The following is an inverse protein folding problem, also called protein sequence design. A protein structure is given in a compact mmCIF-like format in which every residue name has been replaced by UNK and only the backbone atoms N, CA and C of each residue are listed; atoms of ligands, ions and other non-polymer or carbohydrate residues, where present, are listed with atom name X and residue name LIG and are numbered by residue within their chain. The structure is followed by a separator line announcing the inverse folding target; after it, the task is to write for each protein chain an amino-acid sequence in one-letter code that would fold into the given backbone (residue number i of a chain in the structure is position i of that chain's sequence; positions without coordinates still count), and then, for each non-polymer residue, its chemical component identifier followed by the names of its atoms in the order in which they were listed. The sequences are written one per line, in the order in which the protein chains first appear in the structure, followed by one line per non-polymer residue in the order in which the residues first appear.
data_IF_710058306923
#
_entry.id   IF_710058306923
#
_cell.length_a   1.000
_cell.length_b   1.000
_cell.length_c   1.000
_cell.angle_alpha   90.00
_cell.angle_beta   90.00
_cell.angle_gamma   90.00
#
_symmetry.space_group_name_H-M   'P 1'
#
loop_
_entity.id
_entity.type
_entity.pdbx_description
1 polymer ?
#
# COMPACT_ATOMS: atom_id res chain seq x y z
N UNK A 1 -0.63 5.72 14.68
CA UNK A 1 0.47 5.59 14.55
C UNK A 1 1.63 4.80 15.43
N UNK A 2 1.64 5.30 16.89
CA UNK A 2 2.18 4.29 18.00
C UNK A 2 2.48 2.86 17.60
N UNK A 3 1.64 2.35 17.42
CA UNK A 3 1.22 1.13 17.13
C UNK A 3 2.42 0.33 16.08
N UNK A 4 2.29 0.98 15.10
CA UNK A 4 3.27 0.62 13.53
C UNK A 4 4.51 0.32 13.86
N UNK A 5 5.14 1.67 14.73
CA UNK A 5 6.81 1.85 15.05
C UNK A 5 7.17 1.27 16.17
N UNK A 6 5.98 0.90 16.92
CA UNK A 6 6.58 -0.39 18.36
C UNK A 6 6.58 -1.82 17.85
N UNK A 7 6.37 -1.78 16.85
CA UNK A 7 6.68 -2.90 15.96
C UNK A 7 7.28 -2.92 14.83
N UNK A 8 8.62 -1.96 14.19
CA UNK A 8 10.00 -1.73 13.31
C UNK A 8 9.00 -1.51 12.11
N UNK A 9 7.89 -1.28 11.55
CA UNK A 9 7.12 -1.17 10.74
C UNK A 9 6.84 0.92 10.33
N UNK A 10 7.41 1.26 9.15
CA UNK A 10 7.42 2.22 8.87
C UNK A 10 6.67 1.95 7.23
N UNK A 11 6.45 3.42 6.54
CA UNK A 11 5.61 3.76 5.48
C UNK A 11 6.53 4.83 5.15
N UNK A 12 7.47 4.63 4.32
CA UNK A 12 8.05 6.01 3.56
C UNK A 12 7.15 6.54 1.94
N UNK A 13 7.19 7.32 2.06
CA UNK A 13 6.76 8.29 0.42
C UNK A 13 8.39 8.53 -0.56
N UNK A 14 7.96 8.00 -1.70
CA UNK A 14 8.96 8.15 -2.54
C UNK A 14 8.68 9.34 -3.85
N UNK A 15 9.60 10.12 -3.76
CA UNK A 15 9.37 10.90 -5.41
C UNK A 15 8.96 11.96 -5.02
N UNK A 16 8.53 12.45 -3.57
CA UNK A 16 7.92 13.84 -3.30
C UNK A 16 6.39 13.67 -2.97
N UNK A 17 6.07 15.00 -3.02
CA UNK A 17 4.72 14.91 -2.39
C UNK A 17 3.22 15.34 -3.51
N UNK A 18 4.02 15.51 -4.45
CA UNK A 18 3.57 16.63 -5.54
C UNK A 18 2.73 15.33 -6.75
N UNK A 19 1.61 15.01 -6.77
CA UNK A 19 0.97 13.78 -7.60
C UNK A 19 0.66 14.64 -8.77
N UNK A 20 0.70 13.91 -10.08
CA UNK A 20 0.43 14.15 -11.36
C UNK A 20 -1.13 13.65 -11.64
N UNK A 21 -2.05 13.05 -10.63
CA UNK A 21 -3.24 12.84 -10.23
C UNK A 21 -4.24 13.44 -9.88
N UNK A 22 -5.20 13.86 -10.10
CA UNK A 22 -5.98 14.49 -8.83
C UNK A 22 -7.54 13.74 -8.64
N UNK A 23 -7.39 12.31 -7.77
CA UNK A 23 -8.07 11.59 -7.36
C UNK A 23 -9.18 12.19 -6.42
N UNK A 24 -10.55 12.33 -5.82
CA UNK A 24 -10.92 12.94 -5.34
C UNK A 24 -11.42 12.87 -4.53
N UNK A 25 -10.77 11.43 -3.71
CA UNK A 25 -10.36 10.95 -2.35
C UNK A 25 -9.35 11.57 -1.40
N UNK A 26 -8.53 11.51 -2.64
CA UNK A 26 -7.25 11.73 -2.14
C UNK A 26 -6.89 13.23 -1.97
N UNK A 27 -6.02 13.76 -0.70
CA UNK A 27 -6.21 15.06 -0.12
C UNK A 27 -4.11 15.59 -0.56
N UNK A 28 -3.65 14.79 -1.73
CA UNK A 28 -2.12 14.54 -1.82
C UNK A 28 -2.20 16.45 -2.55
N UNK A 29 -0.92 17.01 -2.85
CA UNK A 29 -0.92 18.24 -3.74
C UNK A 29 -1.16 17.48 -5.42
N UNK A 30 -1.28 18.37 -5.92
CA UNK A 30 -2.11 18.06 -7.59
C UNK A 30 -1.04 19.06 -8.48
N UNK A 31 0.07 18.55 -9.17
CA UNK A 31 0.45 19.11 -10.09
C UNK A 31 1.47 18.34 -11.22
N UNK A 32 2.17 19.49 -11.59
CA UNK A 32 3.56 18.67 -12.16
C UNK A 32 5.14 18.80 -12.02
N UNK A 33 5.51 17.55 -11.18
CA UNK A 33 6.56 17.76 -10.94
C UNK A 33 7.90 17.94 -11.76
N UNK A 34 7.69 18.30 -13.26
CA UNK A 34 8.67 18.38 -13.57
C UNK A 34 9.44 17.21 -14.46
N UNK A 35 9.23 16.07 -14.03
CA UNK A 35 10.60 15.69 -14.41
C UNK A 35 11.71 15.25 -13.35
N UNK A 36 11.82 15.96 -12.24
CA UNK A 36 12.24 16.06 -11.05
C UNK A 36 12.40 14.55 -9.95
N UNK A 37 13.70 13.92 -9.92
CA UNK A 37 13.79 12.92 -9.27
C UNK A 37 15.66 12.96 -8.69
N UNK A 38 15.12 12.83 -7.56
CA UNK A 38 16.58 12.70 -5.92
C UNK A 38 17.22 11.54 -6.09
N UNK A 39 18.64 11.92 -6.97
CA UNK A 39 19.00 10.44 -7.33
C UNK A 39 20.08 9.70 -6.38
N UNK A 40 20.21 10.60 -5.10
CA UNK A 40 20.63 10.31 -3.72
C UNK A 40 19.05 9.02 -2.77
N UNK A 41 17.75 9.91 -2.82
CA UNK A 41 16.91 9.20 -2.38
C UNK A 41 16.89 7.58 -1.86
N UNK A 42 17.23 6.77 -2.88
CA UNK A 42 17.41 5.24 -2.85
C UNK A 42 18.08 5.18 -1.89
N UNK A 43 19.41 5.52 -1.59
CA UNK A 43 20.83 5.15 -0.29
C UNK A 43 19.86 5.99 0.56
N UNK A 44 19.91 7.20 1.11
CA UNK A 44 19.25 8.03 2.13
C UNK A 44 17.53 6.97 2.73
N UNK A 45 17.21 6.65 2.08
CA UNK A 45 15.60 5.71 2.14
C UNK A 45 16.59 4.19 2.89
N UNK A 46 17.19 3.73 2.11
CA UNK A 46 18.29 2.51 2.84
C UNK A 46 18.79 2.55 4.30
N UNK A 47 19.45 4.01 3.92
CA UNK A 47 20.09 4.43 5.78
C UNK A 47 19.02 4.35 6.20
N UNK A 48 18.34 5.09 6.02
CA UNK A 48 17.13 4.89 7.50
C UNK A 48 16.40 4.29 7.95
N UNK A 49 15.53 3.34 6.97
CA UNK A 49 15.61 1.58 7.23
C UNK A 49 16.67 0.88 7.94
N UNK A 50 17.63 1.06 8.14
CA UNK A 50 18.88 0.63 8.58
C UNK A 50 18.65 1.36 9.79
N UNK A 51 18.76 2.52 9.87
CA UNK A 51 19.13 3.21 11.33
C UNK A 51 17.94 2.83 12.46
N UNK A 52 16.32 2.97 11.48
CA UNK A 52 15.80 2.76 12.63
C UNK A 52 15.02 1.24 12.92
N UNK A 53 16.03 0.03 12.56
CA UNK A 53 16.01 -1.39 12.90
C UNK A 53 14.53 -1.65 12.28
N UNK A 54 13.95 -1.19 10.79
CA UNK A 54 13.13 -1.60 10.17
C UNK A 54 12.93 -3.04 10.16
N UNK A 55 12.18 -3.55 10.58
CA UNK A 55 11.87 -5.48 9.88
C UNK A 55 10.78 -5.66 8.91
N UNK A 56 10.20 -4.13 8.89
CA UNK A 56 9.07 -4.25 7.61
C UNK A 56 9.06 -2.79 7.04
N UNK A 57 9.22 -2.53 6.03
CA UNK A 57 8.99 -0.88 5.20
C UNK A 57 7.58 -1.15 4.38
N UNK A 58 7.02 -0.43 4.14
CA UNK A 58 5.91 0.27 2.98
C UNK A 58 6.95 1.27 1.99
N UNK A 59 6.77 1.39 1.00
CA UNK A 59 7.05 2.11 -0.02
C UNK A 59 6.48 2.96 -0.62
N UNK A 60 5.72 3.73 -0.73
CA UNK A 60 4.50 4.60 -1.42
C UNK A 60 4.80 5.34 -2.41
N UNK A 61 4.38 6.17 -3.09
CA UNK A 61 4.42 7.09 -4.16
C UNK A 61 3.22 7.74 -4.66
N UNK A 62 3.32 8.92 -5.11
CA UNK A 62 2.56 9.40 -5.77
C UNK A 62 2.53 9.26 -7.08
N UNK A 63 1.55 9.00 -8.08
CA UNK A 63 1.54 9.21 -9.24
C UNK A 63 2.77 10.14 -10.00
N UNK A 64 3.49 9.56 -10.99
CA UNK A 64 4.84 10.39 -11.63
C UNK A 64 4.00 9.90 -13.24
N UNK A 65 3.40 10.74 -13.46
CA UNK A 65 2.94 10.13 -15.01
C UNK A 65 3.93 11.28 -16.27
N UNK A 66 4.54 12.02 -15.00
CA UNK A 66 5.66 13.10 -16.13
C UNK A 66 6.63 12.23 -16.25
N UNK A 67 7.10 11.06 -15.29
CA UNK A 67 8.29 10.30 -15.65
C UNK A 67 7.91 9.48 -16.90
N UNK A 68 8.67 8.92 -17.89
CA UNK A 68 8.76 7.76 -18.44
C UNK A 68 8.58 6.18 -18.42
N UNK A 69 8.49 6.16 -17.22
CA UNK A 69 8.47 4.57 -16.55
C UNK A 69 7.83 4.99 -15.43
N UNK A 70 6.76 5.97 -14.96
CA UNK A 70 6.44 5.82 -13.51
C UNK A 70 7.09 6.34 -12.74
N UNK A 71 8.15 6.30 -12.55
CA UNK A 71 9.33 6.00 -11.60
C UNK A 71 9.53 4.76 -10.79
N UNK A 72 9.09 3.39 -11.94
CA UNK A 72 9.53 2.17 -11.66
C UNK A 72 11.16 2.00 -11.29
N UNK A 73 11.62 2.42 -12.04
CA UNK A 73 13.06 2.73 -11.63
C UNK A 73 13.74 3.09 -10.15
N UNK A 74 13.10 3.88 -10.34
CA UNK A 74 13.33 4.62 -8.89
C UNK A 74 13.16 3.72 -7.69
N UNK A 75 11.87 3.17 -7.79
CA UNK A 75 11.26 2.08 -6.87
C UNK A 75 12.34 1.50 -7.25
N UNK A 76 12.73 0.76 -7.77
CA UNK A 76 13.66 -0.33 -7.66
C UNK A 76 14.86 -0.50 -7.77
N UNK A 77 15.88 0.39 -8.17
CA UNK A 77 16.65 1.22 -7.10
C UNK A 77 16.95 1.48 -5.67
N UNK A 78 15.19 1.57 -4.83
CA UNK A 78 15.25 2.16 -3.95
C UNK A 78 15.38 0.13 -2.81
N UNK A 79 14.37 0.08 -3.02
CA UNK A 79 14.21 -1.72 -3.37
C UNK A 79 15.36 -2.33 -2.89
N UNK A 80 16.67 -2.43 -3.79
CA UNK A 80 17.61 -2.88 -3.98
C UNK A 80 18.73 -2.27 -3.16
N UNK A 81 18.53 -0.78 -2.66
CA UNK A 81 19.44 -0.24 -1.83
C UNK A 81 19.12 -0.87 -0.21
N UNK A 82 17.67 -1.08 -0.11
CA UNK A 82 17.31 -1.45 1.25
C UNK A 82 17.90 -3.10 0.95
N UNK A 83 17.84 -3.48 0.11
CA UNK A 83 18.29 -5.15 0.05
C UNK A 83 19.51 -4.86 0.15
N UNK A 84 20.25 -4.40 0.16
CA UNK A 84 21.95 -4.37 0.10
C UNK A 84 22.21 -4.37 1.23
N UNK A 85 21.58 -3.21 1.65
CA UNK A 85 22.25 -2.80 3.78
C UNK A 85 21.47 -3.99 4.75
N UNK A 86 20.09 -4.12 4.21
CA UNK A 86 19.11 -4.94 5.09
C UNK A 86 18.48 -6.15 4.80
N UNK A 87 19.11 -7.15 4.10
CA UNK A 87 18.39 -8.25 3.64
C UNK A 87 17.40 -8.91 3.77
N UNK A 88 17.34 -9.10 4.76
CA UNK A 88 16.32 -9.45 5.83
C UNK A 88 14.99 -8.48 6.08
N UNK A 89 14.90 -7.16 5.84
CA UNK A 89 13.52 -6.35 5.77
C UNK A 89 12.94 -6.58 4.59
N UNK A 90 11.67 -7.17 5.33
CA UNK A 90 10.37 -7.38 4.32
C UNK A 90 10.00 -6.31 3.08
N UNK A 91 9.71 -6.24 2.13
CA UNK A 91 9.82 -4.75 1.53
C UNK A 91 8.31 -4.78 0.57
N UNK A 92 7.51 -3.89 0.93
CA UNK A 92 6.33 -4.13 0.35
C UNK A 92 6.09 -2.44 -0.66
N UNK A 93 5.72 -2.62 -1.63
CA UNK A 93 5.71 -1.67 -2.82
C UNK A 93 4.37 -1.29 -2.76
N UNK A 94 3.64 -0.31 -2.28
CA UNK A 94 2.48 0.40 -2.50
C UNK A 94 2.60 1.19 -4.12
N UNK A 95 2.47 0.89 -5.52
CA UNK A 95 3.03 1.05 -6.30
C UNK A 95 1.64 2.16 -6.97
N UNK A 96 1.82 2.85 -8.06
CA UNK A 96 1.05 3.40 -9.59
C UNK A 96 1.02 2.57 -10.44
N UNK A 97 -0.05 2.74 -11.25
CA UNK A 97 -0.18 2.06 -12.30
C UNK A 97 0.59 1.81 -13.53
N UNK A 98 1.33 2.28 -13.11
CA UNK A 98 2.79 2.75 -14.18
C UNK A 98 2.26 2.85 -15.59
N UNK A 99 1.01 3.58 -15.61
CA UNK A 99 -0.14 2.92 -17.34
C UNK A 99 0.08 2.07 -18.08
N UNK A 100 0.41 0.57 -16.82
CA UNK A 100 -0.11 -0.19 -17.46
C UNK A 100 1.29 -1.52 -18.13
N UNK A 101 2.59 -0.07 -17.95
CA UNK A 101 3.90 -0.75 -18.58
C UNK A 101 3.91 -2.03 -17.61
N UNK A 102 4.34 -3.54 -18.89
CA UNK A 102 5.16 -4.47 -18.28
C UNK A 102 6.35 -4.35 -17.99
N UNK A 103 7.16 -3.38 -18.48
CA UNK A 103 8.56 -2.97 -18.40
C UNK A 103 8.78 -2.63 -17.07
N UNK A 104 8.17 -1.94 -16.57
CA UNK A 104 7.87 -1.18 -15.46
C UNK A 104 7.63 -2.12 -14.04
N UNK A 105 6.62 -2.65 -14.30
CA UNK A 105 6.27 -4.18 -13.63
C UNK A 105 7.63 -4.85 -13.36
N UNK A 106 7.71 -5.53 -14.09
CA UNK A 106 8.97 -6.70 -14.30
C UNK A 106 10.11 -5.88 -13.78
N UNK A 107 10.98 -4.13 -13.47
CA UNK A 107 11.60 -3.88 -13.21
C UNK A 107 11.19 -3.80 -11.47
N UNK A 108 10.44 -3.74 -11.23
CA UNK A 108 10.19 -3.77 -9.95
C UNK A 108 9.69 -4.92 -8.77
N UNK A 109 9.33 -6.38 -10.19
CA UNK A 109 9.40 -7.42 -9.24
C UNK A 109 11.12 -7.69 -8.91
N UNK A 110 11.71 -7.73 -10.21
CA UNK A 110 12.64 -8.24 -10.14
C UNK A 110 13.71 -7.81 -9.34
N UNK A 111 13.48 -6.64 -8.43
CA UNK A 111 14.03 -5.45 -7.40
C UNK A 111 14.46 -6.19 -6.27
N UNK A 112 13.62 -7.47 -5.81
CA UNK A 112 13.84 -8.20 -4.76
C UNK A 112 12.21 -8.12 -3.74
N UNK A 113 11.10 -7.10 -4.43
CA UNK A 113 10.25 -6.87 -3.31
C UNK A 113 9.67 -7.98 -3.23
N UNK A 114 8.82 -8.12 -1.53
CA UNK A 114 8.26 -9.05 -0.92
C UNK A 114 6.67 -9.29 -1.33
N UNK A 115 6.24 -7.85 -1.42
CA UNK A 115 4.91 -7.45 -1.66
C UNK A 115 4.67 -6.36 -2.49
N UNK A 116 3.77 -6.66 -3.76
CA UNK A 116 3.67 -5.99 -4.72
C UNK A 116 2.11 -5.49 -4.49
N UNK A 117 1.75 -3.72 -4.22
CA UNK A 117 0.66 -3.58 -4.02
C UNK A 117 0.40 -2.55 -4.59
N UNK A 118 -0.97 -2.77 -5.23
CA UNK A 118 -1.93 -1.86 -6.12
C UNK A 118 -2.93 -1.74 -5.68
N UNK A 119 -3.54 -0.36 -5.09
CA UNK A 119 -5.01 -0.09 -4.37
C UNK A 119 -6.33 -0.16 -5.42
N UNK A 120 -6.93 -0.61 -5.76
CA UNK A 120 -8.35 -0.96 -6.28
C UNK A 120 -9.25 0.70 -6.11
N UNK A 121 -8.77 0.75 -5.17
CA UNK A 121 -9.74 2.22 -4.03
C UNK A 121 -10.98 1.70 -4.21
N UNK A 122 -11.70 1.70 -5.10
CA UNK A 122 -13.29 1.50 -4.74
C UNK A 122 -13.99 0.26 -6.46
N UNK A 123 -15.08 0.47 -5.97
CA UNK A 123 -15.60 -0.74 -6.88
C UNK A 123 -15.85 -0.38 -8.23
N UNK A 124 -16.15 -1.10 -9.68
CA UNK A 124 -15.72 -0.53 -11.02
C UNK A 124 -17.17 0.90 -11.38
N UNK A 125 -17.94 0.46 -10.91
CA UNK A 125 -19.18 1.61 -11.20
C UNK A 125 -18.56 2.91 -10.56
N UNK A 126 -17.67 2.66 -9.54
CA UNK A 126 -17.78 4.10 -8.43
C UNK A 126 -15.92 4.71 -9.70
N UNK A 127 -15.62 4.12 -10.06
CA UNK A 127 -13.80 4.06 -10.64
C UNK A 127 -13.93 6.00 -11.20
N UNK A 128 -14.29 5.81 -12.06
CA UNK A 128 -14.63 7.03 -12.70
C UNK A 128 -14.91 8.21 -11.92
N UNK A 129 -16.35 8.42 -11.26
CA UNK A 129 -16.40 9.66 -10.33
C UNK A 129 -15.24 9.67 -8.93
N UNK A 130 -14.47 8.79 -8.68
CA UNK A 130 -13.96 8.73 -7.71
C UNK A 130 -12.29 9.29 -7.84
N UNK A 131 -11.96 8.30 -8.94
CA UNK A 131 -10.36 8.17 -8.96
C UNK A 131 -10.09 9.45 -10.73
N UNK A 132 -8.66 9.27 -10.78
CA UNK A 132 -8.18 10.35 -11.88
C UNK A 132 -8.76 9.66 -13.05
N UNK A 133 -9.19 10.31 -14.21
CA UNK A 133 -9.51 9.68 -15.37
C UNK A 133 -8.49 8.61 -15.94
N UNK A 134 -7.61 9.07 -15.48
CA UNK A 134 -6.62 8.24 -16.13
C UNK A 134 -6.61 6.54 -15.24
N UNK A 135 -6.85 6.70 -14.17
CA UNK A 135 -6.66 5.11 -13.26
C UNK A 135 -8.13 4.86 -13.67
N UNK A 136 -7.57 3.13 -14.04
CA UNK A 136 -8.84 2.12 -14.27
C UNK A 136 -8.68 1.13 -14.02
N UNK A 137 -10.34 0.67 -13.24
CA UNK A 137 -10.92 -0.33 -12.47
C UNK A 137 -9.86 -1.62 -13.26
N UNK A 138 -10.12 -1.46 -14.64
CA UNK A 138 -9.35 -3.20 -15.61
C UNK A 138 -8.07 -3.28 -15.48
N UNK A 139 -7.58 -1.26 -15.41
CA UNK A 139 -5.85 -1.28 -15.95
C UNK A 139 -5.21 -1.89 -14.13
N UNK A 140 -5.84 -1.70 -13.42
CA UNK A 140 -5.38 -1.96 -11.63
C UNK A 140 -5.39 -3.33 -11.72
N UNK A 141 -6.09 -4.13 -12.13
CA UNK A 141 -6.56 -5.61 -12.36
C UNK A 141 -5.09 -5.93 -13.24
N UNK A 142 -5.29 -5.56 -14.42
CA UNK A 142 -4.09 -5.72 -15.35
C UNK A 142 -2.98 -5.79 -14.42
N UNK A 143 -2.21 -4.71 -13.94
CA UNK A 143 -0.97 -4.54 -13.37
C UNK A 143 -0.89 -5.52 -12.58
N UNK A 144 -2.13 -5.63 -11.31
CA UNK A 144 -1.46 -6.74 -10.32
C UNK A 144 -1.61 -8.57 -10.78
N UNK A 145 -2.13 -8.62 -12.00
CA UNK A 145 -1.96 -9.62 -13.13
C UNK A 145 -1.05 -9.75 -13.65
N UNK A 146 -0.48 -9.08 -14.08
CA UNK A 146 0.81 -9.13 -14.54
C UNK A 146 1.56 -9.01 -13.79
N UNK A 147 2.13 -8.26 -12.05
CA UNK A 147 2.83 -8.37 -11.36
C UNK A 147 2.99 -10.00 -11.11
N UNK A 148 1.72 -10.43 -11.06
CA UNK A 148 1.10 -12.03 -10.62
C UNK A 148 2.28 -13.14 -11.24
N UNK A 149 2.04 -12.92 -12.69
CA UNK A 149 2.86 -13.93 -13.69
C UNK A 149 3.81 -13.48 -13.62
N UNK A 150 4.38 -12.37 -13.80
CA UNK A 150 5.75 -12.40 -13.97
C UNK A 150 6.49 -12.61 -12.57
N UNK A 151 5.97 -12.58 -11.16
CA UNK A 151 6.66 -13.10 -9.86
C UNK A 151 5.84 -13.80 -9.13
N UNK A 152 5.55 -15.03 -9.39
CA UNK A 152 4.72 -15.95 -8.69
C UNK A 152 4.84 -16.35 -6.99
N UNK A 153 5.95 -16.10 -6.50
CA UNK A 153 6.59 -16.19 -5.23
C UNK A 153 6.23 -14.87 -4.69
N UNK A 154 6.35 -13.76 -5.20
CA UNK A 154 5.80 -12.48 -4.50
C UNK A 154 3.96 -12.30 -4.14
N UNK A 155 4.41 -11.83 -3.15
CA UNK A 155 2.80 -11.49 -2.72
C UNK A 155 1.81 -10.42 -3.01
N UNK A 156 0.63 -10.35 -4.04
CA UNK A 156 0.51 -9.48 -4.18
C UNK A 156 -1.07 -8.66 -3.36
N UNK A 157 -1.20 -7.50 -3.17
CA UNK A 157 -1.94 -6.96 -2.19
C UNK A 157 -3.10 -5.56 -3.10
N UNK A 158 -4.26 -5.53 -2.54
CA UNK A 158 -5.08 -4.30 -3.28
C UNK A 158 -5.97 -3.95 -1.80
N UNK A 159 -6.30 -3.01 -1.92
CA UNK A 159 -7.18 -2.40 -0.87
C UNK A 159 -8.18 -1.30 -1.43
N UNK A 160 -9.29 -1.62 -0.70
CA UNK A 160 -10.83 -0.77 -0.96
C UNK A 160 -10.87 0.19 0.22
N UNK A 161 -12.04 1.51 -0.21
CA UNK A 161 -12.35 2.34 1.35
C UNK A 161 -13.95 2.15 0.53
N UNK A 162 -14.39 1.70 1.72
CA UNK A 162 -16.00 1.63 1.55
C UNK A 162 -16.19 3.10 2.27
N UNK A 163 -18.11 3.13 1.66
CA UNK A 163 -18.76 4.46 2.17
C UNK A 163 -18.60 5.27 1.37
N UNK A 164 -17.92 4.93 -0.17
CA UNK A 164 -18.32 5.94 -1.34
C UNK A 164 -19.84 5.99 -1.76
N UNK A 165 -20.54 4.71 -1.50
CA UNK A 165 -21.96 4.60 -2.04
C UNK A 165 -22.21 3.16 -3.15
N UNK A 166 -20.99 2.26 -2.99
CA UNK A 166 -20.65 0.70 -3.51
C UNK A 166 -21.94 0.12 -2.53
N UNK A 167 -22.60 -0.68 -3.49
CA UNK A 167 -23.56 -1.70 -2.84
C UNK A 167 -22.54 -3.03 -2.81
N UNK A 168 -23.16 -4.02 -1.70
CA UNK A 168 -22.18 -5.24 -1.24
C UNK A 168 -21.99 -5.92 -2.37
N UNK A 169 -22.89 -6.67 -3.10
CA UNK A 169 -22.89 -7.43 -4.32
C UNK A 169 -21.80 -6.45 -5.20
N UNK A 170 -21.39 -5.26 -5.12
CA UNK A 170 -20.35 -4.42 -5.90
C UNK A 170 -19.06 -4.87 -5.32
N UNK A 171 -19.31 -4.73 -4.20
CA UNK A 171 -17.92 -4.67 -2.96
C UNK A 171 -17.23 -6.44 -3.61
N UNK A 172 -18.12 -7.47 -3.45
CA UNK A 172 -18.05 -8.87 -3.44
C UNK A 172 -17.53 -9.00 -4.83
N UNK A 173 -17.75 -8.35 -6.06
CA UNK A 173 -17.40 -8.91 -7.24
C UNK A 173 -16.17 -8.26 -7.31
N UNK A 174 -15.54 -6.91 -6.72
CA UNK A 174 -14.55 -6.29 -6.92
C UNK A 174 -13.43 -7.18 -5.86
N UNK A 175 -14.12 -7.81 -4.95
CA UNK A 175 -13.21 -8.95 -4.37
C UNK A 175 -12.86 -10.21 -5.45
N UNK A 176 -13.95 -10.87 -5.75
CA UNK A 176 -14.09 -11.83 -6.66
C UNK A 176 -12.50 -11.43 -7.78
N UNK A 177 -12.86 -10.08 -8.36
CA UNK A 177 -12.05 -9.62 -9.83
C UNK A 177 -10.32 -9.60 -9.33
N UNK A 178 -10.62 -9.10 -7.84
CA UNK A 178 -9.11 -9.25 -7.43
C UNK A 178 -8.10 -10.68 -7.07
N UNK A 179 -9.51 -11.69 -6.71
CA UNK A 179 -8.85 -12.76 -6.71
C UNK A 179 -8.42 -13.34 -7.92
N UNK A 180 -9.23 -13.36 -9.03
CA UNK A 180 -8.77 -13.60 -10.44
C UNK A 180 -7.74 -13.08 -10.89
N UNK A 181 -7.23 -11.62 -10.80
CA UNK A 181 -6.19 -10.66 -10.78
C UNK A 181 -4.70 -11.43 -10.11
N UNK A 182 -5.23 -12.52 -8.99
CA UNK A 182 -3.83 -12.77 -8.10
C UNK A 182 -3.36 -12.38 -7.21
N UNK A 183 -4.51 -11.69 -6.63
CA UNK A 183 -4.20 -10.99 -4.86
C UNK A 183 -4.03 -11.36 -3.76
N UNK A 184 -3.44 -11.67 -3.20
CA UNK A 184 -3.38 -12.36 -2.25
C UNK A 184 -4.02 -12.05 -0.83
N UNK A 185 -3.58 -10.30 -0.94
CA UNK A 185 -4.16 -9.65 0.96
C UNK A 185 -4.47 -8.52 0.52
N UNK A 186 -5.94 -8.41 1.10
CA UNK A 186 -6.72 -7.27 1.08
C UNK A 186 -6.56 -6.22 2.24
N UNK A 187 -6.65 -5.19 1.69
CA UNK A 187 -7.42 -4.20 2.98
C UNK A 187 -8.49 -3.70 2.88
N UNK A 188 -9.63 -3.61 3.35
CA UNK A 188 -10.62 -2.72 4.02
C UNK A 188 -10.99 -1.65 4.39
N UNK A 189 -11.13 -0.79 4.58
CA UNK A 189 -10.69 0.85 5.41
C UNK A 189 -12.38 1.58 4.95
N UNK A 190 -12.69 2.24 6.32
CA UNK A 190 -13.99 3.29 5.81
C UNK A 190 -13.27 4.52 4.82
N UNK A 191 -13.86 5.18 4.31
CA UNK A 191 -12.93 6.23 3.18
C UNK A 191 -13.62 7.72 4.37
N UNK A 192 -12.48 8.16 4.81
CA UNK A 192 -12.60 9.25 5.58
C UNK A 192 -12.30 10.66 4.64
N UNK A 193 -13.60 11.51 4.49
CA UNK A 193 -13.18 12.82 3.52
C UNK A 193 -12.20 13.75 4.28
N UNK A 194 -11.23 13.72 3.92
CA UNK A 194 -10.29 14.70 4.17
C UNK A 194 -10.37 16.11 4.38
N UNK A 195 -11.47 16.73 3.30
CA UNK A 195 -11.95 18.12 3.30
C UNK A 195 -13.00 18.41 2.81
N UNK A 196 -13.89 19.72 2.76
CA UNK A 196 -15.42 19.89 2.20
C UNK A 196 -15.26 20.04 0.17
N UNK A 197 -13.97 19.78 0.37
CA UNK A 197 -14.00 20.03 -1.05
C UNK A 197 -13.76 18.40 -1.75
N UNK A 198 -13.42 17.44 -0.70
CA UNK A 198 -13.65 16.28 -1.76
C UNK A 198 -14.65 15.20 -1.27
N UNK A 199 -14.86 14.20 -1.85
CA UNK A 199 -15.76 13.62 -1.64
C UNK A 199 -17.31 13.33 -0.52
N UNK A 200 -18.23 13.31 -1.06
CA UNK A 200 -18.83 13.39 0.36
C UNK A 200 -19.03 11.73 1.32
N UNK A 201 -18.68 11.67 2.37
CA UNK A 201 -18.98 9.93 2.96
C UNK A 201 -20.56 9.41 2.49
N UNK A 202 -20.82 8.33 2.33
CA UNK A 202 -22.09 8.21 1.55
C UNK A 202 -22.59 7.11 2.72
N UNK A 203 -22.02 6.78 3.19
CA UNK A 203 -22.22 5.99 4.31
C UNK A 203 -21.39 5.71 4.95
N UNK A 204 -21.51 5.98 6.51
CA UNK A 204 -20.45 5.03 7.89
C UNK A 204 -21.18 3.25 7.86
N UNK A 205 -20.20 2.73 7.36
CA UNK A 205 -20.09 1.53 7.31
C UNK A 205 -19.56 1.42 9.32
N UNK A 206 -20.90 -0.06 9.80
CA UNK A 206 -20.71 -0.33 10.97
C UNK A 206 -19.59 -1.15 10.97
N UNK A 207 -19.10 -1.53 12.19
CA UNK A 207 -17.95 -2.14 12.83
C UNK A 207 -18.09 -3.70 12.08
N UNK A 208 -18.91 -4.54 12.32
CA UNK A 208 -20.11 -5.87 12.34
C UNK A 208 -19.97 -6.14 10.33
N UNK A 209 -20.40 -5.19 9.60
CA UNK A 209 -20.31 -4.94 8.48
C UNK A 209 -18.71 -5.36 7.65
N UNK A 210 -17.87 -4.49 8.74
CA UNK A 210 -16.44 -4.72 8.49
C UNK A 210 -16.04 -6.06 8.77
N UNK A 211 -15.98 -6.20 9.86
CA UNK A 211 -16.03 -8.11 9.72
C UNK A 211 -16.46 -9.14 8.98
N UNK A 212 -17.94 -8.76 8.82
CA UNK A 212 -18.66 -9.84 7.83
C UNK A 212 -18.00 -9.59 6.47
N UNK A 213 -17.07 -8.61 5.85
CA UNK A 213 -16.72 -8.46 4.77
C UNK A 213 -15.15 -9.00 4.82
N UNK A 214 -14.73 -9.35 5.74
CA UNK A 214 -13.44 -9.67 6.10
C UNK A 214 -13.65 -11.09 5.98
N UNK A 215 -14.79 -12.05 6.38
CA UNK A 215 -15.16 -13.37 6.25
C UNK A 215 -15.22 -13.62 5.16
N UNK A 216 -16.24 -12.63 4.65
CA UNK A 216 -16.16 -13.10 2.80
C UNK A 216 -15.23 -12.92 2.26
N UNK A 217 -14.14 -12.10 2.24
CA UNK A 217 -12.83 -12.36 1.58
C UNK A 217 -11.85 -13.60 1.63
N UNK A 218 -11.84 -13.57 2.88
CA UNK A 218 -10.88 -15.57 3.55
C UNK A 218 -12.00 -16.02 2.59
N UNK A 219 -13.07 -16.26 2.97
CA UNK A 219 -14.09 -17.69 1.96
C UNK A 219 -13.50 -17.20 1.08
N UNK A 220 -13.56 -16.04 -0.04
CA UNK A 220 -13.01 -16.31 -1.46
C UNK A 220 -11.44 -16.66 -1.69
N UNK A 221 -10.57 -17.04 -0.48
CA UNK A 221 -9.67 -17.62 -0.65
C UNK A 221 -8.28 -16.57 -0.73
N UNK A 222 -8.66 -15.17 -0.11
CA UNK A 222 -7.70 -14.32 0.36
C UNK A 222 -6.93 -14.97 1.67
N UNK A 223 -5.38 -14.72 1.18
CA UNK A 223 -4.48 -15.45 2.40
C UNK A 223 -4.76 -14.58 3.63
N UNK A 224 -5.16 -13.45 3.92
CA UNK A 224 -5.78 -12.59 4.34
C UNK A 224 -6.24 -11.10 4.67
N UNK A 225 -7.31 -10.72 4.75
CA UNK A 225 -7.82 -9.03 4.75
C UNK A 225 -7.86 -8.71 6.19
N UNK A 226 -7.47 -7.78 6.15
CA UNK A 226 -7.26 -6.89 6.48
C UNK A 226 -8.54 -6.06 7.00
N UNK A 227 -9.20 -5.38 7.97
CA UNK A 227 -11.20 -5.11 7.37
C UNK A 227 -11.47 -4.23 8.70
N UNK A 228 -11.33 -3.22 8.87
CA UNK A 228 -12.11 -2.01 9.53
C UNK A 228 -11.85 -0.46 9.54
N UNK A 229 -12.99 -0.28 10.24
CA UNK A 229 -12.82 1.82 10.03
C UNK A 229 -11.66 2.25 10.10
N UNK A 230 -10.76 1.83 10.63
CA UNK A 230 -9.45 2.70 10.96
C UNK A 230 -8.62 1.81 9.99
N UNK A 231 -8.55 0.81 9.28
CA UNK A 231 -7.65 0.39 8.10
C UNK A 231 -7.49 1.17 6.71
N UNK A 232 -6.32 1.05 7.00
CA UNK A 232 -5.54 1.43 5.20
C UNK A 232 -4.73 0.32 4.64
N UNK A 233 -4.33 0.78 3.74
CA UNK A 233 -3.70 0.37 3.12
C UNK A 233 -2.35 -0.50 3.47
N UNK A 234 -1.44 0.51 4.30
CA UNK A 234 -0.35 0.28 5.21
C UNK A 234 -0.46 -0.11 6.52
N UNK A 235 -2.20 0.11 6.75
CA UNK A 235 -2.26 -0.42 8.23
C UNK A 235 -1.84 -2.24 8.70
N UNK A 236 -0.89 -1.87 10.00
CA UNK A 236 -0.44 -3.15 10.36
C UNK A 236 0.15 -4.09 9.27
N UNK A 237 0.69 -4.04 7.99
CA UNK A 237 1.39 -4.51 6.89
C UNK A 237 2.00 -5.72 7.11
N UNK A 238 3.04 -5.83 8.27
CA UNK A 238 3.61 -6.59 9.16
C UNK A 238 2.94 -8.10 9.91
N UNK A 239 1.94 -7.55 10.46
CA UNK A 239 0.95 -8.11 10.43
C UNK A 239 -0.12 -8.78 9.67
N UNK A 240 -0.51 -8.51 8.60
CA UNK A 240 -1.20 -8.90 7.36
C UNK A 240 0.12 -9.77 6.40
N UNK A 241 1.07 -9.41 6.62
CA UNK A 241 2.07 -10.57 5.83
C UNK A 241 1.93 -11.84 6.96
N UNK A 242 2.65 -11.28 8.21
CA UNK A 242 3.09 -12.84 9.19
C UNK A 242 2.18 -13.85 8.97
N UNK A 243 0.25 -13.21 9.22
CA UNK A 243 -0.75 -14.03 8.84
C UNK A 243 -1.02 -14.57 7.67
N UNK A 244 -0.71 -13.83 6.46
CA UNK A 244 -0.29 -14.53 5.47
C UNK A 244 0.43 -15.88 5.30
N UNK A 245 1.01 -16.09 6.39
CA UNK A 245 2.10 -17.24 6.17
C UNK A 245 3.76 -16.87 6.07
N UNK A 246 3.83 -15.40 6.09
CA UNK A 246 5.07 -14.61 5.90
C UNK A 246 6.12 -15.02 7.03
N UNK A 247 7.56 -15.55 6.74
CA UNK A 247 8.65 -15.13 7.64
C UNK A 247 9.23 -13.37 8.02
N UNK A 248 8.67 -12.78 9.40
CA UNK A 248 9.49 -11.44 9.49
C UNK A 248 10.45 -11.76 10.39
N UNK A 249 11.55 -10.70 10.25
CA UNK A 249 12.50 -10.98 10.45
C UNK A 249 13.01 -10.71 12.58
N UNK A 250 13.40 -10.92 13.24
CA UNK A 250 13.26 -10.78 14.46
C UNK A 250 13.41 -9.20 14.38
N UNK A 251 13.04 -8.20 15.80
CA UNK A 251 13.32 -7.19 16.17
C UNK A 251 14.60 -6.57 16.60
N UNK A 252 15.71 -6.03 15.63
CA UNK A 252 16.59 -5.68 16.25
C UNK A 252 16.62 -4.14 16.67
N UNK A 253 17.11 -4.34 17.96
CA UNK A 253 17.22 -2.72 18.41
C UNK A 253 18.37 -2.03 18.19
N UNK A 254 17.83 -0.70 17.58
CA UNK A 254 18.64 0.51 16.62
C UNK A 254 20.10 0.35 17.45
N UNK A 255 21.92 0.20 17.38
CA UNK A 255 22.42 1.02 17.98
C UNK A 255 22.51 2.08 18.51
N UNK A 256 22.33 2.32 19.59
CA UNK A 256 22.12 3.67 20.36
C UNK A 256 20.57 3.61 20.89
N UNK A 257 19.97 3.06 20.45
CA UNK A 257 18.30 2.63 21.20
C UNK A 257 18.76 2.81 22.89
N UNK A 258 19.80 2.31 23.73
CA UNK A 258 20.02 1.90 24.92
C UNK A 258 19.65 2.68 26.01
N UNK A 259 18.72 3.43 26.27
CA UNK A 259 18.39 4.06 27.07
C UNK A 259 17.43 4.95 26.83
N UNK A 260 16.78 4.67 25.49
CA UNK A 260 15.49 5.22 25.04
C UNK A 260 14.60 4.86 25.78
N UNK A 261 13.51 5.80 27.04
CA UNK A 261 12.77 5.14 27.77
C UNK A 261 11.90 4.95 26.59
N UNK A 262 10.98 3.72 26.80
CA UNK A 262 9.94 3.52 26.27
C UNK A 262 8.68 4.46 26.47
N UNK A 263 8.66 5.11 25.91
CA UNK A 263 6.94 6.13 26.12
C UNK A 263 5.87 5.12 26.81
N UNK A 264 5.68 5.13 27.93
CA UNK A 264 4.63 4.35 28.87
C UNK A 264 3.17 4.80 28.50
N UNK A 265 2.44 4.77 27.57
CA UNK A 265 1.48 4.63 26.83
C UNK A 265 0.55 4.71 28.59
N UNK A 266 0.14 5.89 29.64
CA UNK A 266 -0.55 6.03 30.63
C UNK A 266 -1.80 5.42 29.72
N UNK A 267 -1.87 3.80 30.12
CA UNK A 267 -3.49 3.43 29.94
C UNK A 267 -4.59 4.04 31.90
N UNK A 268 -5.09 4.94 30.58
CA UNK A 268 -6.04 5.82 31.59
C UNK A 268 -7.25 4.73 31.74
N UNK A 269 -7.48 3.65 32.33
CA UNK A 269 -8.27 3.16 33.21
C UNK A 269 -8.85 4.42 34.38
N UNK A 270 -9.49 5.05 34.27
CA UNK A 270 -10.58 5.37 34.90
C UNK A 270 -11.62 5.93 34.32
#
# INVERSE_FOLDING_TARGET
MSECWSHGTATLMLMGSVCTRACRFCAVDTGNPGGFLDAEEPQRVAETVETMGLRYVVLTSVDRDDLPDGGAAHYAATIAAIKARTPEVVVEALTPDFAGSEAAVRCLVDSGVDVFAQNLETVERLTQPVRDPRAGYGLTLDVLRTAKALAPAVLTKSSLMLGLGETEDELFQAMDDLRDAGVSLLTLGQYLRPTLHHLPVVRWVPPEDFERYREAGLARGFREVASGPLVRSSYRADRVFAQSGGALPTLVTPPGAEGLIPLRILNSDS
#
